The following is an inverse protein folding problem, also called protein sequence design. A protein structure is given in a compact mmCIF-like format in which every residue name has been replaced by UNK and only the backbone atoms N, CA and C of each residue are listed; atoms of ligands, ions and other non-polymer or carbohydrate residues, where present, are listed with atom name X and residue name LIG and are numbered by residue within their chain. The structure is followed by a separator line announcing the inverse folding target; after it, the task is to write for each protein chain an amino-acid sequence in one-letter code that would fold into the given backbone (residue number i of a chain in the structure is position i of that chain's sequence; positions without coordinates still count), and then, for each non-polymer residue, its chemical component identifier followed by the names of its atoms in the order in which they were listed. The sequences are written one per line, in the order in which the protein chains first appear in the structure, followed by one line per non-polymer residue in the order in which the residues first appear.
data_IF_629195018641
#
_entry.id   IF_629195018641
#
_cell.length_a   1.000
_cell.length_b   1.000
_cell.length_c   1.000
_cell.angle_alpha   90.00
_cell.angle_beta   90.00
_cell.angle_gamma   90.00
#
_symmetry.space_group_name_H-M   'P 1'
#
loop_
_entity.id
_entity.type
_entity.pdbx_description
1 polymer ?
#
# COMPACT_ATOMS: atom_id res chain seq x y z
N UNK A 1 18.05 11.11 17.83
CA UNK A 1 16.84 10.12 18.33
C UNK A 1 15.70 10.93 18.16
N UNK A 2 15.34 12.23 18.35
CA UNK A 2 14.07 12.72 18.89
C UNK A 2 12.90 12.42 17.62
N UNK A 3 13.31 12.09 16.26
CA UNK A 3 12.31 11.95 15.21
C UNK A 3 11.78 10.79 15.05
N UNK A 4 12.97 9.78 15.48
CA UNK A 4 12.15 8.22 15.35
C UNK A 4 11.31 7.96 16.75
N UNK A 5 11.34 8.46 17.70
CA UNK A 5 10.98 8.45 19.13
C UNK A 5 9.25 8.75 18.97
N UNK A 6 8.84 9.51 17.84
CA UNK A 6 7.52 9.74 17.32
C UNK A 6 6.30 8.67 17.18
N UNK A 7 7.06 7.28 16.87
CA UNK A 7 6.40 6.23 16.61
C UNK A 7 6.96 5.52 18.15
N UNK A 8 6.33 4.44 17.90
CA UNK A 8 6.30 3.04 18.82
C UNK A 8 6.11 3.31 20.49
N UNK A 9 5.48 4.02 20.78
CA UNK A 9 4.73 4.33 22.09
C UNK A 9 3.98 3.47 22.76
N UNK A 10 3.88 3.96 23.73
CA UNK A 10 2.70 2.99 24.86
C UNK A 10 2.94 1.33 24.52
N UNK A 11 4.17 0.94 24.70
CA UNK A 11 4.27 -0.67 24.41
C UNK A 11 3.80 -0.81 23.22
N UNK A 12 3.92 -0.30 22.09
CA UNK A 12 3.10 -0.32 20.55
C UNK A 12 4.32 -0.33 19.50
N UNK A 13 4.84 -1.84 18.39
CA UNK A 13 5.70 -1.36 17.37
C UNK A 13 5.55 -0.32 16.68
N UNK A 14 6.53 0.51 16.84
CA UNK A 14 7.01 1.24 15.31
C UNK A 14 7.65 1.39 14.60
N UNK A 15 7.60 2.01 13.36
CA UNK A 15 8.66 1.43 12.28
C UNK A 15 8.67 2.84 11.74
N UNK A 16 10.40 3.27 11.87
CA UNK A 16 10.27 4.18 10.95
C UNK A 16 11.61 3.56 9.78
N UNK A 17 11.48 5.02 8.53
CA UNK A 17 12.35 4.61 7.46
C UNK A 17 13.13 6.18 7.23
N UNK A 18 14.62 5.68 6.46
CA UNK A 18 15.71 7.37 6.57
C UNK A 18 15.90 6.66 5.01
N UNK A 19 15.15 7.67 4.10
CA UNK A 19 16.10 8.13 2.89
C UNK A 19 17.19 8.79 3.05
N UNK A 20 18.40 7.76 2.39
CA UNK A 20 19.85 8.30 1.86
C UNK A 20 20.05 8.19 0.70
N UNK A 21 21.00 9.56 0.03
CA UNK A 21 21.81 8.92 -1.24
C UNK A 21 23.32 8.73 -0.91
N UNK A 22 23.46 8.16 -2.11
CA UNK A 22 25.33 7.87 -1.62
C UNK A 22 26.20 8.37 -0.86
N UNK A 23 25.90 10.03 -1.17
CA UNK A 23 26.64 11.01 -0.09
C UNK A 23 26.48 11.05 1.46
N UNK A 24 25.39 10.33 1.71
CA UNK A 24 24.90 10.77 2.86
C UNK A 24 24.93 9.42 3.22
N UNK A 25 25.90 8.34 3.31
CA UNK A 25 26.35 6.98 4.24
C UNK A 25 26.49 6.83 5.02
N UNK A 26 27.72 8.25 4.68
CA UNK A 26 28.69 8.56 5.83
C UNK A 26 27.89 8.66 6.95
N UNK A 27 26.96 9.89 6.94
CA UNK A 27 25.75 10.24 8.31
C UNK A 27 25.28 8.97 8.87
N UNK A 28 24.79 8.16 7.71
CA UNK A 28 24.01 6.67 8.38
C UNK A 28 24.89 5.90 9.02
N UNK A 29 26.05 5.50 8.87
CA UNK A 29 27.50 5.07 9.97
C UNK A 29 27.97 6.16 11.03
N UNK A 30 27.43 6.87 11.27
CA UNK A 30 27.78 8.10 12.39
C UNK A 30 26.62 8.22 13.73
N UNK A 31 25.32 7.89 12.32
CA UNK A 31 23.82 7.75 13.60
C UNK A 31 24.07 6.31 14.17
N UNK A 32 24.39 5.33 13.14
CA UNK A 32 24.62 4.22 13.93
C UNK A 32 25.66 3.72 14.92
N UNK A 33 27.03 4.58 14.92
CA UNK A 33 28.15 4.69 15.79
C UNK A 33 27.56 5.08 17.11
N UNK A 34 26.68 6.35 16.97
CA UNK A 34 26.34 7.05 18.37
C UNK A 34 24.69 6.11 19.17
N UNK A 35 24.26 5.59 18.18
CA UNK A 35 22.80 4.94 18.88
C UNK A 35 23.21 3.45 19.02
N UNK A 36 24.28 3.11 18.56
CA UNK A 36 24.69 1.48 19.12
C UNK A 36 24.15 0.46 18.34
N UNK A 37 23.49 0.59 16.79
CA UNK A 37 22.04 -0.21 16.27
C UNK A 37 22.67 0.25 15.10
N UNK A 38 22.22 -1.15 14.30
CA UNK A 38 22.64 -1.17 12.74
C UNK A 38 21.09 -0.93 12.09
N UNK A 39 21.25 -0.12 11.35
CA UNK A 39 20.09 0.27 10.26
C UNK A 39 20.48 -0.83 8.85
N UNK A 40 19.01 -1.27 8.58
CA UNK A 40 19.11 -2.05 7.56
C UNK A 40 18.72 -1.58 6.29
N UNK A 41 19.67 -1.53 5.79
CA UNK A 41 19.12 -1.51 4.03
C UNK A 41 18.16 -2.07 3.34
N UNK A 42 16.70 -1.38 3.02
CA UNK A 42 15.72 -1.81 1.98
C UNK A 42 15.84 -1.61 0.86
N UNK A 43 15.80 -2.61 -0.16
CA UNK A 43 15.28 -1.73 -1.56
C UNK A 43 13.31 -1.45 -1.36
N UNK A 44 13.56 -0.87 -2.11
CA UNK A 44 11.93 0.04 -2.74
C UNK A 44 11.58 -1.35 -3.24
N UNK A 45 10.33 -1.20 -3.08
CA UNK A 45 9.46 -2.12 -3.96
C UNK A 45 9.54 -1.99 -5.53
N UNK A 46 9.67 -3.26 -6.27
CA UNK A 46 9.81 -2.82 -7.62
C UNK A 46 7.86 -2.71 -7.91
N UNK A 47 7.72 -2.14 -9.28
CA UNK A 47 6.10 -1.89 -9.63
C UNK A 47 5.10 -2.97 -9.40
N UNK A 48 5.63 -4.20 -9.55
CA UNK A 48 4.57 -5.59 -9.79
C UNK A 48 4.34 -5.27 -7.85
N UNK A 49 4.92 -5.17 -6.93
CA UNK A 49 4.37 -5.49 -5.48
C UNK A 49 4.04 -4.30 -5.29
N UNK A 50 4.25 -3.37 -5.68
CA UNK A 50 3.56 -1.76 -5.84
C UNK A 50 2.11 -1.91 -6.16
N UNK A 51 1.56 -2.62 -7.85
CA UNK A 51 0.34 -2.44 -8.28
C UNK A 51 -0.54 -3.61 -7.15
N UNK A 52 0.13 -4.77 -6.53
CA UNK A 52 -0.24 -5.70 -5.81
C UNK A 52 -0.93 -4.79 -4.59
N UNK A 53 -0.30 -4.35 -3.90
CA UNK A 53 -0.82 -3.84 -2.66
C UNK A 53 -1.34 -2.55 -3.18
N UNK A 54 -1.97 -1.86 -4.42
CA UNK A 54 -2.61 -0.99 -4.63
C UNK A 54 -4.14 -2.10 -4.73
N UNK A 55 -3.70 -3.07 -5.66
CA UNK A 55 -4.97 -3.89 -6.36
C UNK A 55 -5.49 -4.42 -4.94
N UNK A 56 -4.54 -5.04 -3.75
CA UNK A 56 -5.11 -6.22 -2.47
C UNK A 56 -6.10 -4.92 -1.69
N UNK A 57 -5.35 -3.50 -1.34
CA UNK A 57 -6.55 -2.23 -0.83
C UNK A 57 -7.07 -1.82 -1.62
N UNK A 58 -7.55 -1.70 -2.70
CA UNK A 58 -8.92 -1.71 -3.66
C UNK A 58 -10.13 -2.64 -3.12
N UNK A 59 -9.86 -4.33 -3.16
CA UNK A 59 -10.43 -5.32 -3.52
C UNK A 59 -10.74 -5.24 -1.97
N UNK A 60 -10.12 -5.23 -0.87
CA UNK A 60 -10.12 -5.15 0.72
C UNK A 60 -11.43 -4.10 0.90
N UNK A 61 -11.39 -3.05 0.43
CA UNK A 61 -12.14 -1.59 0.99
C UNK A 61 -13.64 -2.22 0.19
N UNK A 62 -13.47 -3.03 -1.44
CA UNK A 62 -14.59 -3.20 -1.95
C UNK A 62 -15.79 -4.30 -1.12
N UNK A 63 -14.94 -4.94 -0.57
CA UNK A 63 -15.51 -6.11 0.27
C UNK A 63 -15.97 -5.81 1.77
N UNK A 64 -15.18 -4.19 2.31
CA UNK A 64 -15.83 -4.16 3.74
C UNK A 64 -17.04 -3.40 3.29
N UNK A 65 -16.78 -2.53 2.03
CA UNK A 65 -18.52 -2.07 1.95
C UNK A 65 -19.57 -3.22 1.47
N UNK A 66 -19.25 -4.27 0.81
CA UNK A 66 -20.45 -5.08 0.11
C UNK A 66 -21.33 -5.54 1.77
N UNK A 67 -21.25 -4.66 3.05
CA UNK A 67 -21.73 -5.40 4.24
C UNK A 67 -22.93 -4.66 4.39
N UNK A 68 -23.00 -2.91 3.96
CA UNK A 68 -23.54 -2.12 4.46
C UNK A 68 -24.02 -1.20 2.96
N UNK A 69 -23.97 -1.43 1.66
CA UNK A 69 -25.00 -1.03 0.89
C UNK A 69 -25.89 -1.61 -0.13
N UNK A 70 -26.79 -1.29 -0.81
CA UNK A 70 -27.59 -1.80 -1.55
C UNK A 70 -26.59 -1.96 -3.23
N UNK A 71 -26.45 -3.06 -3.46
CA UNK A 71 -25.30 -3.65 -4.03
C UNK A 71 -26.32 -4.17 -5.49
N UNK A 72 -27.70 -4.00 -5.47
CA UNK A 72 -28.62 -4.43 -6.44
C UNK A 72 -28.30 -3.44 -7.33
N UNK A 73 -29.03 -2.16 -7.47
CA UNK A 73 -28.59 -1.06 -7.98
C UNK A 73 -27.07 -1.22 -8.98
N UNK A 74 -26.18 -1.19 -8.21
CA UNK A 74 -24.88 -1.34 -8.50
C UNK A 74 -24.73 -2.47 -9.82
N UNK A 75 -25.48 -3.31 -9.46
CA UNK A 75 -25.32 -4.52 -10.22
C UNK A 75 -25.97 -4.55 -11.64
N UNK A 76 -27.24 -3.71 -11.85
CA UNK A 76 -28.05 -3.49 -12.59
C UNK A 76 -27.20 -2.69 -13.93
N UNK A 77 -26.24 -1.26 -13.19
CA UNK A 77 -25.36 -0.54 -13.90
C UNK A 77 -24.19 -1.50 -14.41
N UNK A 78 -23.58 -2.24 -13.76
CA UNK A 78 -22.65 -3.13 -14.23
C UNK A 78 -23.42 -4.19 -15.22
N UNK A 79 -24.06 -5.15 -15.32
CA UNK A 79 -25.11 -6.00 -16.21
C UNK A 79 -25.25 -4.74 -18.13
N UNK A 80 -25.78 -3.66 -17.71
CA UNK A 80 -25.95 -2.56 -18.84
C UNK A 80 -24.40 -2.39 -19.60
N UNK A 81 -23.41 -2.40 -18.58
CA UNK A 81 -22.26 -2.01 -19.15
C UNK A 81 -21.49 -3.31 -19.75
N UNK A 82 -22.15 -4.23 -18.96
CA UNK A 82 -21.04 -5.44 -19.76
C UNK A 82 -21.74 -6.13 -20.68
N UNK A 83 -23.33 -6.23 -21.01
CA UNK A 83 -24.18 -6.27 -22.19
C UNK A 83 -23.70 -4.51 -23.93
N UNK A 84 -23.54 -3.48 -23.04
CA UNK A 84 -23.35 -2.42 -24.08
C UNK A 84 -22.12 -2.77 -24.90
N UNK A 85 -20.54 -3.26 -24.06
CA UNK A 85 -19.44 -3.44 -24.22
C UNK A 85 -19.02 -4.83 -24.62
N UNK A 86 -19.77 -5.35 -24.41
CA UNK A 86 -20.08 -7.29 -25.21
C UNK A 86 -18.79 -7.63 -24.35
N UNK A 87 -18.59 -6.86 -22.99
CA UNK A 87 -17.35 -7.67 -22.24
C UNK A 87 -18.08 -8.60 -20.48
N UNK A 88 -17.33 -9.51 -20.52
CA UNK A 88 -17.47 -10.16 -19.13
C UNK A 88 -17.10 -9.36 -17.99
N UNK A 89 -17.75 -9.88 -16.96
CA UNK A 89 -17.89 -9.19 -15.51
C UNK A 89 -16.00 -9.72 -14.72
N UNK A 90 -14.97 -10.11 -15.08
CA UNK A 90 -13.86 -10.24 -14.86
C UNK A 90 -13.22 -9.49 -15.97
N UNK A 91 -13.65 -9.12 -16.89
CA UNK A 91 -12.76 -8.18 -17.77
C UNK A 91 -13.14 -6.46 -17.49
N UNK A 92 -14.44 -6.32 -17.18
CA UNK A 92 -15.07 -5.32 -16.57
C UNK A 92 -14.12 -4.71 -15.10
N UNK A 93 -14.20 -5.66 -14.23
CA UNK A 93 -13.95 -5.65 -12.72
C UNK A 93 -12.00 -5.44 -13.07
N UNK A 94 -11.39 -6.25 -13.91
CA UNK A 94 -9.94 -6.28 -14.36
C UNK A 94 -9.76 -4.44 -14.88
N UNK A 95 -10.67 -4.20 -15.75
CA UNK A 95 -10.26 -2.46 -15.77
C UNK A 95 -10.91 -1.46 -14.69
N UNK A 96 -11.15 -2.09 -14.06
CA UNK A 96 -11.30 -1.02 -12.44
C UNK A 96 -10.67 -1.11 -11.66
N UNK A 97 -10.19 -2.29 -11.57
CA UNK A 97 -8.49 -2.21 -10.85
C UNK A 97 -6.98 -1.70 -11.15
N UNK A 98 -7.70 -1.17 -12.80
CA UNK A 98 -6.10 -0.99 -13.04
C UNK A 98 -6.28 0.62 -12.50
#
# INVERSE_FOLDING_TARGET
VHRIGRTGRAGRKGRSFTFANSREIYKIREIERVCHTTITEKKLPGAAKVLKAKADKYLNKAWELHEHEDIELMKSFLQRKMEEEGCDALELAAAMLK
#
